data_IF_678968055706
#
_entry.id   IF_678968055706
#
_cell.length_a   1.000
_cell.length_b   1.000
_cell.length_c   1.000
_cell.angle_alpha   90.00
_cell.angle_beta   90.00
_cell.angle_gamma   90.00
#
_symmetry.space_group_name_H-M   'P 1'
#
loop_
_entity.id
_entity.type
_entity.pdbx_description
1 polymer ?
#
# COMPACT_ATOMS: atom_id res chain seq x y z
N UNK A 1 11.47 18.20 -36.86
CA UNK A 1 12.01 17.90 -35.29
C UNK A 1 11.88 18.96 -33.88
N UNK A 2 11.56 19.92 -34.27
CA UNK A 2 11.33 21.06 -32.91
C UNK A 2 9.76 20.16 -32.66
N UNK A 3 8.81 20.22 -33.19
CA UNK A 3 7.69 20.30 -32.87
C UNK A 3 7.07 18.73 -32.11
N UNK A 4 8.15 17.53 -32.54
CA UNK A 4 7.64 16.76 -31.81
C UNK A 4 7.93 16.76 -30.20
N UNK A 5 8.94 17.54 -29.68
CA UNK A 5 9.70 17.52 -28.19
C UNK A 5 8.56 18.77 -27.47
N UNK A 6 7.79 19.24 -28.18
CA UNK A 6 6.72 20.27 -27.31
C UNK A 6 5.48 19.62 -27.05
N UNK A 7 5.19 18.30 -27.20
CA UNK A 7 3.80 17.84 -27.33
C UNK A 7 4.23 16.46 -26.20
N UNK A 8 5.27 16.21 -26.33
CA UNK A 8 5.66 15.46 -25.02
C UNK A 8 5.85 15.91 -23.41
N UNK A 9 6.16 17.16 -23.72
CA UNK A 9 6.30 17.98 -22.01
C UNK A 9 5.05 18.48 -21.84
N UNK A 10 3.90 19.08 -22.60
CA UNK A 10 2.46 19.20 -22.18
C UNK A 10 1.66 17.99 -21.57
N UNK A 11 1.81 16.71 -22.38
CA UNK A 11 1.42 15.28 -21.73
C UNK A 11 2.11 15.41 -20.29
N UNK A 12 3.41 15.76 -20.17
CA UNK A 12 3.70 15.40 -18.56
C UNK A 12 3.25 16.34 -17.44
N UNK A 13 2.88 17.70 -18.00
CA UNK A 13 2.13 18.44 -17.22
C UNK A 13 0.56 18.48 -17.13
N UNK A 14 0.03 18.07 -17.63
CA UNK A 14 -1.53 17.42 -17.30
C UNK A 14 -1.83 16.31 -16.90
N UNK A 15 -0.76 15.71 -16.30
CA UNK A 15 -1.14 14.85 -15.31
C UNK A 15 -1.21 15.16 -13.73
N UNK A 16 -0.56 16.58 -13.35
CA UNK A 16 -0.38 17.02 -12.51
C UNK A 16 -1.76 17.86 -11.86
N UNK A 17 -2.75 18.00 -12.56
CA UNK A 17 -4.31 18.75 -12.14
C UNK A 17 -5.03 17.93 -11.64
N UNK A 18 -5.43 16.54 -11.58
CA UNK A 18 -5.84 15.75 -11.30
C UNK A 18 -5.48 15.07 -9.29
N UNK A 19 -6.04 15.18 -8.38
CA UNK A 19 -5.75 14.59 -7.11
C UNK A 19 -5.50 13.18 -7.33
N UNK A 20 -4.62 13.02 -7.33
CA UNK A 20 -4.07 11.59 -7.68
C UNK A 20 -3.72 11.13 -6.64
N UNK A 21 -4.24 9.55 -5.74
CA UNK A 21 -3.87 9.00 -4.28
C UNK A 21 -2.06 9.34 -4.32
N UNK A 22 -1.91 9.82 -3.39
CA UNK A 22 -0.74 9.93 -2.78
C UNK A 22 0.18 8.64 -2.90
N UNK A 23 1.12 8.66 -3.82
CA UNK A 23 2.84 8.01 -3.10
C UNK A 23 3.06 8.57 -1.57
N UNK A 24 2.96 7.07 -1.41
CA UNK A 24 3.86 7.17 -0.06
C UNK A 24 4.68 6.23 -0.23
N UNK A 25 6.09 6.60 0.66
CA UNK A 25 6.94 5.03 0.43
C UNK A 25 6.43 4.19 1.75
N UNK A 26 6.90 3.32 1.97
CA UNK A 26 6.62 1.85 2.10
C UNK A 26 6.06 2.14 3.65
N UNK A 27 5.07 2.23 4.32
CA UNK A 27 4.47 2.57 5.29
C UNK A 27 3.65 1.73 5.06
N UNK A 28 3.16 0.98 6.36
CA UNK A 28 1.57 0.46 6.68
C UNK A 28 0.57 1.56 7.26
N UNK A 29 -0.56 1.50 6.76
CA UNK A 29 -1.50 1.89 7.66
C UNK A 29 -1.70 2.29 8.84
N UNK A 30 -1.82 2.74 9.61
CA UNK A 30 -1.82 2.83 11.16
C UNK A 30 -3.79 3.55 11.67
N UNK A 31 -3.78 3.17 12.88
CA UNK A 31 -5.33 3.55 13.58
C UNK A 31 -4.31 4.61 14.63
N UNK A 32 -5.12 5.56 15.25
CA UNK A 32 -4.67 6.07 16.15
C UNK A 32 -5.33 5.33 17.21
N UNK A 33 -4.95 4.60 18.03
CA UNK A 33 -6.06 3.95 19.72
C UNK A 33 -6.91 4.94 20.34
N UNK A 34 -8.12 4.33 20.08
CA UNK A 34 -9.52 4.60 21.34
C UNK A 34 -9.11 5.87 22.43
N UNK A 35 -8.07 5.21 23.19
CA UNK A 35 -7.37 5.61 24.39
C UNK A 35 -6.63 7.30 24.00
N UNK A 36 -6.47 7.24 22.90
CA UNK A 36 -5.12 8.33 22.65
C UNK A 36 -3.87 7.16 22.03
N UNK A 37 -2.61 7.68 22.33
CA UNK A 37 -1.27 7.07 21.86
C UNK A 37 -0.87 7.28 20.52
N UNK A 38 0.59 6.61 20.60
CA UNK A 38 1.25 6.41 19.00
C UNK A 38 0.27 5.46 18.22
N UNK A 39 0.20 6.00 17.36
CA UNK A 39 -0.27 4.97 16.29
C UNK A 39 -0.14 3.72 16.17
N UNK A 40 -1.20 2.60 16.05
CA UNK A 40 -0.70 1.48 15.95
C UNK A 40 -1.11 0.86 14.56
N UNK A 41 0.28 0.15 13.68
CA UNK A 41 0.29 -0.28 12.33
C UNK A 41 -0.64 -1.13 12.51
N UNK A 42 -1.54 -0.93 11.25
CA UNK A 42 -2.97 -1.67 10.23
C UNK A 42 -2.37 -3.23 9.93
N UNK A 43 -2.62 -4.03 10.95
CA UNK A 43 -2.25 -5.58 10.52
C UNK A 43 -3.37 -6.90 10.72
N UNK A 44 -2.70 -7.85 10.66
CA UNK A 44 -4.13 -8.90 11.02
C UNK A 44 -3.29 -9.70 12.16
N UNK A 45 -4.14 -10.15 13.08
CA UNK A 45 -3.60 -11.01 14.41
C UNK A 45 -3.83 -12.09 13.93
N UNK A 46 -1.97 -12.64 13.68
CA UNK A 46 -2.21 -13.89 13.35
C UNK A 46 -2.03 -15.23 14.23
N UNK A 47 -3.04 -16.27 13.42
CA UNK A 47 -2.98 -17.28 14.64
C UNK A 47 -3.38 -18.68 13.33
N UNK A 48 -2.45 -19.48 13.47
CA UNK A 48 -3.53 -20.74 12.88
C UNK A 48 -4.48 -21.88 13.48
N UNK A 49 -4.57 -20.87 14.79
CA UNK A 49 -6.44 -21.31 14.82
C UNK A 49 -7.44 -20.65 14.71
N UNK A 50 -7.03 -19.39 13.85
CA UNK A 50 -8.07 -18.87 13.46
C UNK A 50 -7.60 -18.44 11.94
N UNK A 51 -6.92 -19.37 11.13
CA UNK A 51 -6.55 -18.81 9.29
C UNK A 51 -7.73 -17.76 8.84
N UNK A 52 -7.13 -16.60 8.33
CA UNK A 52 -7.51 -15.83 7.61
C UNK A 52 -8.25 -15.94 6.64
N UNK A 53 -10.11 -15.50 6.62
CA UNK A 53 -10.71 -15.89 5.70
C UNK A 53 -10.54 -15.36 4.19
N UNK A 54 -10.67 -15.58 3.10
CA UNK A 54 -10.22 -14.79 1.64
C UNK A 54 -11.49 -15.67 0.89
N UNK A 55 -12.51 -15.02 0.40
CA UNK A 55 -13.32 -15.54 -0.72
C UNK A 55 -13.04 -14.29 -1.87
N UNK A 56 -14.12 -14.96 -3.20
CA UNK A 56 -14.73 -13.23 -3.77
C UNK A 56 -15.32 -13.95 -4.64
N UNK A 57 -16.03 -13.22 -5.16
CA UNK A 57 -17.67 -13.13 -5.53
C UNK A 57 -17.42 -13.44 -7.00
N UNK A 58 -18.57 -14.67 -7.08
CA UNK A 58 -18.25 -15.19 -8.76
C UNK A 58 -19.12 -14.44 -9.25
N UNK A 59 -20.24 -13.59 -8.77
CA UNK A 59 -20.93 -12.37 -9.60
C UNK A 59 -20.29 -11.79 -10.79
N UNK A 60 -20.41 -11.73 -11.66
CA UNK A 60 -19.83 -11.63 -12.91
C UNK A 60 -20.98 -10.88 -13.16
N UNK A 61 -20.72 -9.40 -14.07
CA UNK A 61 -21.52 -8.79 -14.96
C UNK A 61 -22.18 -9.57 -16.15
N UNK A 62 -23.77 -9.51 -16.33
CA UNK A 62 -23.43 -10.45 -17.50
C UNK A 62 -23.94 -9.42 -18.39
N UNK A 63 -23.30 -8.10 -18.56
CA UNK A 63 -23.26 -7.24 -19.80
C UNK A 63 -21.76 -7.32 -20.42
N UNK A 64 -21.51 -6.60 -21.07
CA UNK A 64 -19.92 -6.15 -21.12
C UNK A 64 -19.20 -6.53 -20.18
N UNK A 65 -18.14 -8.06 -20.38
CA UNK A 65 -17.12 -8.59 -19.37
C UNK A 65 -16.40 -7.88 -18.87
N UNK A 66 -16.57 -7.51 -17.32
CA UNK A 66 -15.56 -6.21 -16.91
C UNK A 66 -14.00 -7.54 -16.79
N UNK A 67 -14.27 -8.66 -16.48
CA UNK A 67 -12.86 -9.35 -16.60
C UNK A 67 -12.77 -9.98 -17.99
N UNK A 68 -11.88 -9.98 -18.53
CA UNK A 68 -11.44 -10.79 -19.91
C UNK A 68 -10.74 -12.18 -19.47
N UNK A 69 -11.20 -13.11 -20.29
CA UNK A 69 -10.73 -15.08 -19.70
C UNK A 69 -10.68 -15.29 -20.93
N UNK A 70 -9.84 -16.14 -21.26
CA UNK A 70 -9.34 -16.94 -22.58
C UNK A 70 -10.58 -18.06 -22.40
N UNK A 71 -11.32 -18.32 -21.28
CA UNK A 71 -12.22 -19.29 -21.32
C UNK A 71 -13.13 -18.51 -21.55
N UNK A 72 -14.71 -19.47 -21.71
CA UNK A 72 -15.88 -18.89 -22.01
C UNK A 72 -17.02 -17.75 -21.01
N UNK A 73 -17.13 -16.57 -21.84
CA UNK A 73 -17.97 -16.24 -20.17
C UNK A 73 -19.00 -17.27 -19.47
N UNK A 74 -19.09 -16.86 -18.09
CA UNK A 74 -20.01 -17.85 -17.77
C UNK A 74 -19.95 -19.15 -17.23
N UNK A 75 -18.55 -19.44 -18.13
CA UNK A 75 -18.10 -20.98 -17.78
C UNK A 75 -17.17 -21.42 -16.57
N UNK A 76 -17.36 -22.32 -15.84
CA UNK A 76 -16.56 -22.87 -14.63
C UNK A 76 -15.04 -22.36 -14.86
N UNK A 77 -14.95 -22.83 -16.23
CA UNK A 77 -13.00 -23.13 -16.78
C UNK A 77 -13.17 -20.99 -16.21
N UNK A 78 -13.95 -20.15 -16.49
CA UNK A 78 -14.13 -18.53 -16.29
C UNK A 78 -13.44 -18.47 -15.00
N UNK A 79 -14.34 -19.03 -14.12
CA UNK A 79 -14.23 -18.72 -12.74
C UNK A 79 -12.93 -19.19 -12.36
N UNK A 80 -12.52 -20.52 -12.78
CA UNK A 80 -11.39 -21.15 -12.41
C UNK A 80 -10.07 -20.08 -12.50
N UNK A 81 -10.09 -19.94 -13.93
CA UNK A 81 -8.96 -18.64 -14.85
C UNK A 81 -8.78 -17.47 -13.80
N UNK A 82 -9.92 -16.94 -13.05
CA UNK A 82 -9.95 -15.86 -12.06
C UNK A 82 -9.24 -16.07 -10.66
N UNK A 83 -10.32 -16.75 -10.19
CA UNK A 83 -9.59 -18.00 -8.85
C UNK A 83 -8.21 -18.20 -8.96
N UNK A 84 -7.76 -18.80 -9.97
CA UNK A 84 -6.25 -19.03 -10.04
C UNK A 84 -4.98 -17.62 -10.12
N UNK A 85 -5.44 -16.64 -10.66
CA UNK A 85 -5.45 -15.38 -10.68
C UNK A 85 -4.90 -14.66 -8.97
N UNK A 86 -6.31 -14.98 -8.70
CA UNK A 86 -6.37 -14.25 -7.16
C UNK A 86 -5.33 -15.56 -5.85
N UNK A 87 -5.26 -16.52 -6.67
CA UNK A 87 -4.83 -17.52 -5.76
C UNK A 87 -3.00 -17.22 -5.97
N UNK A 88 -2.64 -16.69 -7.11
CA UNK A 88 -1.14 -16.60 -7.50
C UNK A 88 -1.06 -15.02 -6.35
N UNK A 89 -1.87 -13.64 -6.81
CA UNK A 89 -1.84 -12.90 -6.00
C UNK A 89 -1.70 -12.80 -4.90
N UNK A 90 -2.28 -13.89 -3.88
CA UNK A 90 -2.19 -13.57 -2.65
C UNK A 90 -0.92 -14.86 -2.37
N UNK A 91 -0.31 -15.40 -3.22
CA UNK A 91 1.29 -16.21 -3.39
C UNK A 91 2.19 -15.59 -3.66
N UNK A 92 1.75 -14.43 -4.14
CA UNK A 92 2.89 -12.64 -4.12
C UNK A 92 3.31 -12.49 -2.75
N UNK A 93 2.35 -12.76 -2.02
CA UNK A 93 3.25 -11.94 -0.37
C UNK A 93 2.66 -13.30 0.13
N UNK A 94 2.49 -13.69 0.50
CA UNK A 94 2.67 -15.58 1.06
C UNK A 94 3.95 -16.14 0.75
N UNK A 95 4.58 -15.45 -0.52
CA UNK A 95 5.62 -16.31 -1.00
C UNK A 95 7.06 -15.51 -0.50
N UNK A 96 7.04 -14.12 -0.07
CA UNK A 96 8.27 -13.84 0.96
C UNK A 96 9.16 -14.04 1.85
N UNK A 97 10.11 -14.91 1.88
CA UNK A 97 10.84 -14.79 2.80
C UNK A 97 10.92 -14.13 3.97
N UNK A 98 10.82 -14.42 4.87
CA UNK A 98 11.24 -13.75 6.28
C UNK A 98 10.17 -13.06 7.11
N UNK A 99 8.90 -13.11 6.93
CA UNK A 99 7.59 -12.48 6.86
C UNK A 99 6.81 -14.32 7.65
N UNK A 100 6.34 -13.91 8.90
CA UNK A 100 4.88 -14.93 9.22
C UNK A 100 3.88 -15.18 8.63
N UNK A 101 3.62 -14.51 6.98
CA UNK A 101 2.94 -14.80 6.24
C UNK A 101 3.38 -15.80 5.57
N UNK A 102 5.16 -16.17 5.33
CA UNK A 102 5.05 -17.29 4.56
C UNK A 102 4.51 -18.53 4.53
N UNK A 103 4.21 -18.85 3.54
CA UNK A 103 3.44 -20.15 3.20
C UNK A 103 4.02 -21.42 3.39
N UNK A 104 5.57 -21.38 3.19
CA UNK A 104 6.36 -22.10 3.77
C UNK A 104 6.36 -22.69 5.26
N UNK A 105 6.71 -21.40 5.65
CA UNK A 105 7.08 -20.98 7.23
C UNK A 105 5.41 -21.42 8.08
N UNK A 106 4.75 -21.13 7.63
CA UNK A 106 3.39 -21.22 8.01
C UNK A 106 2.30 -21.37 7.59
N UNK A 107 2.53 -22.86 6.68
CA UNK A 107 0.90 -23.49 6.21
C UNK A 107 -0.40 -23.16 6.66
N UNK A 108 -1.70 -22.76 6.16
CA UNK A 108 -2.69 -22.64 6.61
C UNK A 108 -3.18 -21.93 7.49
N UNK A 109 -1.93 -20.46 7.36
CA UNK A 109 -2.46 -19.03 8.37
C UNK A 109 -3.47 -18.59 7.35
N UNK A 110 -3.58 -18.42 5.76
CA UNK A 110 -4.65 -18.21 4.50
C UNK A 110 -5.26 -19.20 4.80
N UNK A 111 -6.62 -19.23 5.07
CA UNK A 111 -7.74 -20.17 4.65
C UNK A 111 -7.76 -20.55 3.05
N UNK A 112 -8.74 -21.75 2.59
CA UNK A 112 -8.68 -22.15 1.47
C UNK A 112 -9.44 -20.93 0.95
N UNK A 113 -8.94 -20.09 -0.61
CA UNK A 113 -10.05 -19.21 -0.90
C UNK A 113 -11.56 -19.90 -1.65
N UNK A 114 -12.61 -19.34 -0.93
CA UNK A 114 -13.65 -20.01 -0.89
C UNK A 114 -14.48 -18.97 -2.15
N UNK A 115 -15.64 -19.35 -2.65
CA UNK A 115 -16.45 -18.59 -4.20
C UNK A 115 -17.54 -18.20 -2.94
N UNK A 116 -17.93 -16.85 -3.50
CA UNK A 116 -19.57 -16.20 -2.90
C UNK A 116 -20.33 -15.97 -4.32
N UNK A 117 -21.64 -16.36 -3.70
CA UNK A 117 -22.38 -16.28 -5.58
C UNK A 117 -22.98 -14.82 -5.08
N UNK A 118 -23.74 -13.94 -4.00
CA UNK A 118 -24.01 -12.68 -4.19
C UNK A 118 -23.01 -11.32 -4.78
N UNK A 119 -23.44 -10.61 -5.54
CA UNK A 119 -23.00 -9.66 -5.97
C UNK A 119 -22.27 -8.55 -4.94
N UNK A 120 -23.37 -8.15 -4.11
CA UNK A 120 -22.90 -6.87 -3.05
C UNK A 120 -22.24 -7.90 -1.80
N UNK A 121 -21.34 -9.03 -2.11
CA UNK A 121 -20.72 -9.40 -1.03
C UNK A 121 -19.41 -8.63 -0.44
N UNK A 122 -19.29 -7.72 -0.77
CA UNK A 122 -18.15 -6.40 -0.06
C UNK A 122 -18.64 -5.35 0.41
N UNK A 123 -18.12 -5.00 1.20
CA UNK A 123 -18.57 -3.37 2.35
C UNK A 123 -18.74 -3.17 1.38
N UNK A 124 -19.93 -2.25 1.69
CA UNK A 124 -20.48 -1.11 0.44
C UNK A 124 -20.20 0.31 1.26
N UNK A 125 -20.51 1.38 0.69
CA UNK A 125 -20.56 2.65 0.86
C UNK A 125 -21.01 3.15 2.26
N UNK A 126 -22.25 2.85 2.61
CA UNK A 126 -22.64 3.36 3.91
C UNK A 126 -22.13 1.78 5.25
N UNK A 127 -21.57 1.14 4.97
CA UNK A 127 -20.42 0.48 5.78
C UNK A 127 -22.01 -0.39 6.24
N UNK A 128 -22.76 -1.09 5.51
CA UNK A 128 -23.81 -1.72 6.11
C UNK A 128 -23.95 -3.12 6.04
N UNK A 129 -22.88 -3.74 4.88
CA UNK A 129 -22.57 -4.97 4.62
C UNK A 129 -20.95 -5.17 5.30
N UNK A 130 -20.66 -4.74 6.57
CA UNK A 130 -18.87 -4.87 7.07
C UNK A 130 -19.43 -6.56 7.78
N UNK A 131 -18.78 -7.67 7.33
CA UNK A 131 -19.00 -8.99 7.27
C UNK A 131 -17.70 -9.98 8.68
N UNK A 132 -16.96 -8.91 8.27
CA UNK A 132 -15.57 -9.64 9.07
C UNK A 132 -14.82 -10.90 8.28
N UNK A 133 -15.85 -11.09 6.75
CA UNK A 133 -15.16 -11.67 5.68
C UNK A 133 -14.39 -10.85 4.27
N UNK A 134 -13.38 -11.23 4.22
CA UNK A 134 -12.36 -10.40 3.50
C UNK A 134 -12.98 -11.03 2.03
N UNK A 135 -13.79 -10.10 0.89
CA UNK A 135 -14.37 -10.28 -0.55
C UNK A 135 -13.59 -9.70 -1.52
N UNK A 136 -13.17 -10.64 -2.35
CA UNK A 136 -12.50 -9.49 -4.02
C UNK A 136 -14.32 -9.74 -4.76
N UNK A 137 -15.10 -8.01 -5.22
CA UNK A 137 -16.03 -8.06 -5.75
C UNK A 137 -15.12 -7.47 -7.44
N UNK A 138 -16.25 -7.75 -8.00
CA UNK A 138 -15.81 -7.26 -9.49
C UNK A 138 -16.87 -6.77 -9.98
N UNK A 139 -17.80 -6.47 -8.99
CA UNK A 139 -19.75 -6.20 -9.65
C UNK A 139 -20.46 -5.46 -8.67
N UNK A 140 -19.56 -4.67 -7.63
CA UNK A 140 -20.33 -4.35 -7.00
C UNK A 140 -20.09 -2.63 -6.85
N UNK A 141 -21.04 -1.83 -7.39
CA UNK A 141 -20.60 -0.24 -7.43
C UNK A 141 -20.04 0.35 -5.98
N UNK A 142 -19.18 1.55 -6.42
CA UNK A 142 -18.70 2.72 -5.02
C UNK A 142 -18.61 3.94 -5.47
N UNK A 143 -18.96 4.71 -5.00
CA UNK A 143 -18.32 6.30 -4.57
C UNK A 143 -17.26 6.63 -4.50
N UNK A 144 -16.32 5.40 -3.99
CA UNK A 144 -15.02 5.25 -3.95
C UNK A 144 -14.08 5.00 -5.24
N UNK A 145 -14.80 4.60 -6.69
CA UNK A 145 -14.55 5.00 -8.07
C UNK A 145 -14.51 6.51 -8.02
N UNK A 146 -14.07 6.91 -8.11
CA UNK A 146 -13.88 8.41 -8.43
C UNK A 146 -13.00 8.24 -9.66
N UNK A 147 -12.34 9.49 -10.87
CA UNK A 147 -11.83 9.39 -11.70
C UNK A 147 -10.06 8.62 -11.85
N UNK A 148 -10.16 7.95 -12.50
CA UNK A 148 -8.85 7.17 -12.21
C UNK A 148 -8.43 5.76 -11.78
N UNK A 149 -9.38 5.37 -10.56
CA UNK A 149 -9.44 4.74 -9.66
C UNK A 149 -9.74 3.39 -10.32
N UNK A 150 -9.23 2.48 -10.63
CA UNK A 150 -9.28 0.69 -10.80
C UNK A 150 -9.77 0.06 -9.96
N UNK A 151 -9.56 -0.15 -9.13
CA UNK A 151 -9.32 -0.84 -7.68
C UNK A 151 -9.47 -0.23 -6.20
N UNK A 152 -9.94 -0.91 -5.37
CA UNK A 152 -9.20 -0.33 -4.02
C UNK A 152 -9.60 -1.80 -2.84
N UNK A 153 -9.06 -1.34 -1.88
CA UNK A 153 -9.14 -1.94 -0.54
C UNK A 153 -10.07 -1.33 0.38
N UNK A 154 -10.99 -1.81 0.96
CA UNK A 154 -11.23 -1.25 2.17
C UNK A 154 -10.79 -2.05 2.92
N UNK A 155 -10.02 -1.43 3.96
CA UNK A 155 -9.70 -2.20 5.33
C UNK A 155 -10.39 -1.42 6.46
N UNK A 156 -10.97 -2.59 7.25
CA UNK A 156 -11.48 -1.71 8.54
C UNK A 156 -10.89 -2.52 9.83
N UNK A 157 -10.77 -1.44 10.38
CA UNK A 157 -9.29 -1.54 12.09
C UNK A 157 -10.04 -1.49 12.71
N UNK A 158 -9.74 -2.38 13.92
CA UNK A 158 -9.99 -1.93 15.46
C UNK A 158 -9.13 -0.91 15.76
N UNK A 159 -9.97 0.32 16.29
CA UNK A 159 -9.10 1.28 17.49
C UNK A 159 -8.86 0.82 19.03
N UNK A 160 -9.05 -0.11 19.13
CA UNK A 160 -9.04 -0.84 20.54
C UNK A 160 -9.52 -2.25 20.72
N UNK A 161 -8.67 -3.23 21.66
CA UNK A 161 -9.29 -4.53 22.15
C UNK A 161 -10.42 -4.46 22.23
N UNK A 162 -11.13 -5.83 21.70
CA UNK A 162 -12.30 -5.92 21.83
C UNK A 162 -13.43 -5.90 21.13
N UNK A 163 -13.11 -4.98 19.96
CA UNK A 163 -13.89 -4.37 18.55
C UNK A 163 -13.79 -5.62 17.78
N UNK A 164 -15.48 -5.61 17.17
CA UNK A 164 -15.45 -6.33 16.23
C UNK A 164 -16.66 -6.15 15.34
N UNK A 165 -16.28 -7.03 13.81
CA UNK A 165 -16.83 -6.50 12.66
C UNK A 165 -17.63 -8.14 12.13
N UNK A 166 -19.05 -8.04 12.32
CA UNK A 166 -19.52 -9.09 11.67
C UNK A 166 -18.87 -10.76 12.11
N UNK A 167 -18.54 -11.67 11.10
CA UNK A 167 -17.66 -12.63 11.90
C UNK A 167 -16.10 -12.53 12.34
N UNK A 168 -15.87 -11.19 12.45
CA UNK A 168 -14.13 -10.93 12.65
C UNK A 168 -14.72 -11.29 14.59
N UNK A 169 -13.70 -12.00 14.66
CA UNK A 169 -13.42 -12.22 16.12
C UNK A 169 -13.14 -10.86 17.07
N UNK A 170 -13.37 -10.87 18.06
CA UNK A 170 -12.77 -9.50 19.05
C UNK A 170 -11.29 -9.41 18.88
N UNK A 171 -10.82 -8.03 18.87
CA UNK A 171 -10.02 -7.50 18.17
C UNK A 171 -8.79 -7.76 19.86
N UNK A 172 -7.23 -7.89 19.45
CA UNK A 172 -6.84 -7.69 20.37
C UNK A 172 -5.68 -6.99 20.60
N UNK A 173 -5.71 -6.21 19.67
CA UNK A 173 -4.82 -4.58 19.57
C UNK A 173 -5.99 -3.61 18.91
N UNK A 174 -5.16 -2.71 18.99
CA UNK A 174 -5.70 -1.52 17.93
C UNK A 174 -4.94 -1.50 16.65
N UNK A 175 -5.67 -1.24 15.86
CA UNK A 175 -4.72 -1.41 14.19
C UNK A 175 -4.77 -2.86 13.69
N UNK A 176 -5.75 -3.86 14.88
CA UNK A 176 -6.27 -5.02 14.21
C UNK A 176 -6.84 -5.20 13.18
N UNK A 177 -6.65 -5.35 12.13
CA UNK A 177 -7.70 -5.59 10.69
C UNK A 177 -8.69 -6.44 11.35
N UNK A 178 -10.27 -5.93 10.84
CA UNK A 178 -11.06 -6.79 11.61
C UNK A 178 -11.57 -7.40 10.04
N UNK A 179 -12.02 -6.36 8.86
CA UNK A 179 -12.17 -6.63 7.57
C UNK A 179 -11.90 -5.77 6.60
N UNK A 180 -11.38 -6.66 5.32
CA UNK A 180 -10.74 -6.12 4.15
C UNK A 180 -11.30 -6.85 2.40
N UNK A 181 -12.36 -5.96 2.06
CA UNK A 181 -12.32 -6.35 1.25
C UNK A 181 -12.24 -5.15 0.11
N UNK A 182 -12.03 -5.92 -1.39
CA UNK A 182 -11.37 -5.49 -2.21
C UNK A 182 -11.97 -5.38 -3.38
N UNK A 183 -12.29 -3.98 -4.04
CA UNK A 183 -13.56 -3.45 -5.01
C UNK A 183 -12.66 -3.62 -6.60
N UNK A 184 -13.35 -3.59 -7.13
CA UNK A 184 -12.68 -3.65 -8.76
C UNK A 184 -13.76 -2.87 -9.88
N UNK A 185 -13.00 -2.14 -10.58
CA UNK A 185 -14.33 -0.97 -10.93
C UNK A 185 -15.61 -1.84 -11.76
N UNK A 186 -16.63 -1.53 -11.92
CA UNK A 186 -17.31 -1.94 -12.52
C UNK A 186 -18.35 -1.38 -13.48
N UNK A 187 -18.01 -0.01 -13.67
CA UNK A 187 -18.84 1.22 -14.69
C UNK A 187 -18.56 0.79 -15.86
N UNK A 188 -17.82 -0.21 -16.68
CA UNK A 188 -17.45 0.25 -18.26
C UNK A 188 -16.00 1.03 -18.76
N UNK A 189 -15.78 1.88 -17.35
CA UNK A 189 -14.79 2.54 -18.00
C UNK A 189 -13.34 2.11 -17.76
N UNK A 190 -13.19 0.67 -17.13
CA UNK A 190 -12.18 -0.09 -17.39
C UNK A 190 -12.51 -1.63 -17.26
N UNK A 191 -11.37 -2.13 -18.32
CA UNK A 191 -11.58 -3.59 -18.15
C UNK A 191 -10.40 -4.31 -18.16
N UNK A 192 -10.62 -5.67 -17.24
CA UNK A 192 -9.30 -5.95 -16.43
C UNK A 192 -9.06 -7.49 -17.66
N UNK A 193 -7.79 -8.01 -17.78
CA UNK A 193 -8.00 -9.82 -18.43
C UNK A 193 -7.12 -10.06 -17.25
N UNK A 194 -7.34 -12.18 -17.13
CA UNK A 194 -6.17 -12.60 -15.99
C UNK A 194 -4.98 -12.78 -17.32
N UNK A 195 -3.79 -13.01 -16.58
CA UNK A 195 -2.68 -13.02 -17.58
C UNK A 195 -2.64 -14.00 -19.11
N UNK A 196 -3.36 -14.95 -18.69
CA UNK A 196 -3.64 -15.71 -20.22
C UNK A 196 -4.26 -14.91 -20.94
N UNK A 197 -5.69 -14.16 -20.91
CA UNK A 197 -6.41 -13.51 -21.60
C UNK A 197 -5.69 -12.04 -21.64
N UNK A 198 -4.48 -11.57 -21.12
CA UNK A 198 -3.59 -10.26 -21.55
C UNK A 198 -3.03 -10.57 -22.87
N UNK A 199 -2.34 -12.02 -22.86
CA UNK A 199 -1.46 -12.22 -23.73
C UNK A 199 -2.30 -12.46 -25.16
N UNK A 200 -3.25 -12.48 -25.21
CA UNK A 200 -4.24 -12.17 -26.18
C UNK A 200 -4.81 -10.97 -27.07
N UNK A 201 -5.06 -10.76 -27.74
CA UNK A 201 -5.20 -9.39 -29.08
C UNK A 201 -6.73 -8.64 -27.91
N UNK A 202 -7.31 -9.64 -27.56
CA UNK A 202 -8.37 -9.53 -26.91
C UNK A 202 -7.83 -8.51 -25.38
N UNK A 203 -7.02 -8.87 -24.86
CA UNK A 203 -6.21 -8.29 -23.53
C UNK A 203 -5.42 -6.89 -24.16
N UNK A 204 -5.17 -6.72 -25.27
CA UNK A 204 -4.60 -5.37 -25.19
C UNK A 204 -5.06 -3.93 -24.85
N UNK A 205 -6.16 -4.13 -24.77
CA UNK A 205 -7.35 -2.85 -24.44
C UNK A 205 -7.36 -3.02 -22.56
N UNK A 206 -7.12 -3.84 -22.09
CA UNK A 206 -7.33 -3.95 -20.65
C UNK A 206 -5.97 -4.17 -19.49
N UNK A 207 -6.33 -3.76 -18.45
CA UNK A 207 -5.08 -3.69 -17.33
C UNK A 207 -5.11 -5.47 -17.18
N UNK A 208 -4.04 -5.22 -16.40
CA UNK A 208 -3.78 -6.71 -15.83
C UNK A 208 -4.40 -6.74 -14.84
N UNK A 209 -5.17 -8.06 -14.28
CA UNK A 209 -5.87 -8.47 -13.01
C UNK A 209 -4.72 -8.78 -12.03
N UNK A 210 -4.07 -9.42 -12.52
CA UNK A 210 -3.36 -9.89 -11.57
C UNK A 210 -1.99 -9.08 -10.61
N UNK A 211 -1.60 -8.29 -11.86
CA UNK A 211 -0.91 -7.41 -10.92
C UNK A 211 -1.78 -6.23 -9.74
N UNK A 212 -3.27 -6.05 -10.64
CA UNK A 212 -4.04 -5.08 -10.16
C UNK A 212 -4.17 -5.93 -8.53
N UNK A 213 -4.39 -7.06 -8.86
CA UNK A 213 -4.63 -7.88 -7.15
C UNK A 213 -3.74 -8.14 -6.62
N UNK A 214 -2.59 -8.20 -7.40
CA UNK A 214 -1.53 -8.16 -6.18
C UNK A 214 -1.42 -6.76 -5.27
N UNK A 215 -1.51 -5.57 -6.09
CA UNK A 215 -1.56 -4.43 -5.50
C UNK A 215 -2.18 -4.19 -4.46
N UNK A 216 -3.77 -4.59 -4.67
CA UNK A 216 -4.89 -4.28 -3.77
C UNK A 216 -4.72 -5.32 -2.34
N UNK A 217 -4.40 -6.39 -2.65
CA UNK A 217 -4.06 -7.36 -1.42
C UNK A 217 -2.60 -7.07 -0.99
N UNK A 218 -1.72 -6.01 -0.87
CA UNK A 218 -0.77 -5.46 -0.35
C UNK A 218 -1.27 -4.73 0.45
N UNK A 219 -2.22 -3.66 0.40
CA UNK A 219 -3.61 -3.24 0.94
C UNK A 219 -4.48 -3.96 2.36
N UNK A 220 -4.62 -5.30 2.08
CA UNK A 220 -5.31 -6.68 2.39
C UNK A 220 -4.62 -6.73 3.78
N UNK A 221 -2.74 -6.69 3.68
CA UNK A 221 -1.92 -7.16 4.35
C UNK A 221 -1.96 -6.13 5.05
N UNK A 222 -2.38 -4.59 4.63
CA UNK A 222 -1.83 -3.43 5.90
C UNK A 222 -0.78 -2.73 5.17
N UNK A 223 -0.41 -2.97 4.19
CA UNK A 223 1.09 -1.88 3.49
C UNK A 223 -0.32 -0.81 2.82
N UNK A 224 0.38 0.19 2.56
CA UNK A 224 0.12 1.35 2.16
C UNK A 224 0.67 1.99 0.56
N UNK A 225 0.54 2.91 0.07
CA UNK A 225 1.33 2.89 -1.95
C UNK A 225 2.53 3.12 -1.00
N UNK A 226 3.35 2.93 -1.86
CA UNK A 226 5.32 3.22 -2.12
C UNK A 226 5.26 4.15 -3.51
N UNK A 227 6.18 5.08 -2.86
CA UNK A 227 6.95 6.31 -3.38
C UNK A 227 7.87 5.65 -4.46
N UNK A 228 8.75 4.81 -4.04
CA UNK A 228 9.79 3.94 -5.11
C UNK A 228 8.58 3.38 -6.63
N UNK A 229 9.04 4.29 -7.54
CA UNK A 229 8.25 3.88 -8.67
C UNK A 229 7.92 1.96 -8.43
N UNK A 230 9.12 1.31 -8.69
CA UNK A 230 9.24 0.42 -9.19
C UNK A 230 8.23 -0.84 -8.44
N UNK A 231 7.99 -0.63 -7.02
CA UNK A 231 7.20 -1.20 -5.89
C UNK A 231 5.76 -1.20 -6.79
N UNK A 232 5.41 -2.62 -6.70
CA UNK A 232 3.96 -3.08 -6.60
C UNK A 232 2.92 -2.27 -6.18
N UNK A 233 3.17 -1.49 -4.81
CA UNK A 233 2.53 -0.35 -4.38
C UNK A 233 2.67 0.71 -4.57
N UNK A 234 3.49 0.76 -5.79
CA UNK A 234 3.02 2.26 -6.30
C UNK A 234 1.91 2.62 -6.74
N UNK A 235 0.96 3.87 -7.10
CA UNK A 235 -0.41 4.05 -6.83
C UNK A 235 -0.92 4.17 -8.54
N UNK A 236 -0.42 3.71 -8.70
CA UNK A 236 -0.30 4.04 -10.57
C UNK A 236 -0.14 2.95 -11.48
N UNK A 237 -0.95 2.13 -12.04
CA UNK A 237 -0.89 1.07 -12.73
C UNK A 237 -0.31 1.18 -13.82
N UNK A 238 0.55 0.03 -14.66
CA UNK A 238 0.95 0.36 -15.93
C UNK A 238 -0.09 0.60 -16.80
N UNK A 239 -0.16 1.14 -18.51
CA UNK A 239 -1.14 1.38 -19.24
C UNK A 239 -1.75 -0.03 -19.24
N UNK A 240 -2.99 -0.18 -19.60
CA UNK A 240 -3.36 -0.83 -20.37
C UNK A 240 -2.47 -1.92 -21.20
N UNK A 241 -2.55 -3.47 -21.54
CA UNK A 241 -1.83 -4.51 -22.42
C UNK A 241 -0.99 -4.37 -21.48
N UNK A 242 0.14 -3.95 -20.20
CA UNK A 242 1.36 -4.14 -19.70
C UNK A 242 1.10 -4.53 -18.36
N UNK A 243 2.04 -5.26 -17.54
CA UNK A 243 2.14 -5.43 -16.49
C UNK A 243 3.47 -4.96 -15.40
N UNK A 244 3.37 -5.07 -14.07
CA UNK A 244 4.76 -4.36 -13.33
C UNK A 244 5.61 -6.05 -12.94
N UNK A 245 6.87 -5.67 -13.33
CA UNK A 245 7.81 -6.84 -12.63
C UNK A 245 7.94 -8.38 -13.45
N UNK A 246 7.96 -8.73 -13.11
CA UNK A 246 8.05 -10.65 -13.32
C UNK A 246 6.81 -11.08 -12.90
N UNK A 247 6.48 -12.42 -13.49
CA UNK A 247 4.75 -13.08 -12.85
C UNK A 247 5.06 -13.80 -12.40
N UNK A 248 4.29 -14.00 -10.96
CA UNK A 248 4.62 -14.80 -10.08
C UNK A 248 4.53 -16.40 -10.62
N UNK A 249 5.31 -17.12 -9.99
CA UNK A 249 5.62 -18.71 -10.65
C UNK A 249 6.14 -19.34 -9.35
N UNK A 250 5.78 -21.09 -9.43
CA UNK A 250 5.59 -21.57 -8.67
C UNK A 250 6.85 -21.84 -7.61
N UNK A 251 8.29 -21.30 -8.27
CA UNK A 251 9.40 -20.99 -8.16
C UNK A 251 10.03 -19.83 -7.26
N UNK A 252 9.34 -18.78 -7.72
CA UNK A 252 9.67 -17.32 -7.29
C UNK A 252 7.99 -16.74 -7.36
N UNK A 253 6.97 -16.45 -6.72
CA UNK A 253 5.87 -16.70 -5.95
C UNK A 253 6.30 -15.16 -5.95
N UNK A 254 6.87 -14.59 -5.06
CA UNK A 254 7.31 -12.91 -4.74
C UNK A 254 7.54 -11.94 -5.92
N UNK A 255 8.03 -12.83 -7.03
CA UNK A 255 9.17 -12.36 -8.21
C UNK A 255 8.09 -11.01 -8.87
N UNK A 256 6.82 -10.45 -8.81
CA UNK A 256 6.29 -9.19 -8.96
C UNK A 256 6.65 -8.12 -8.15
N UNK A 257 6.99 -8.20 -6.94
CA UNK A 257 7.37 -7.37 -5.37
C UNK A 257 8.98 -7.26 -6.17
N UNK A 258 9.15 -5.71 -5.85
CA UNK A 258 10.24 -4.81 -5.30
C UNK A 258 10.92 -5.21 -4.42
N UNK A 259 12.26 -4.48 -3.72
CA UNK A 259 12.58 -5.19 -2.80
C UNK A 259 11.80 -3.87 -1.71
N UNK A 260 11.67 -3.19 -2.07
CA UNK A 260 10.70 -2.23 -1.00
C UNK A 260 9.30 -2.89 -0.73
N UNK A 261 8.72 -3.26 -1.45
CA UNK A 261 7.38 -3.92 -1.31
C UNK A 261 7.44 -5.18 -0.01
N UNK A 262 8.70 -6.12 -0.40
CA UNK A 262 9.22 -7.20 0.31
C UNK A 262 9.62 -6.69 2.01
N UNK A 263 10.68 -5.63 1.88
CA UNK A 263 11.01 -5.05 3.11
C UNK A 263 9.77 -4.76 3.74
N UNK A 264 9.25 -3.75 3.38
CA UNK A 264 7.41 -3.28 4.13
C UNK A 264 6.59 -4.63 4.70
N UNK A 265 6.90 -5.93 3.76
CA UNK A 265 5.80 -6.78 4.67
C UNK A 265 6.68 -7.65 5.64
N UNK A 266 7.90 -7.62 5.41
CA UNK A 266 8.75 -8.37 6.81
C UNK A 266 8.41 -7.61 7.69
N UNK A 267 8.81 -5.93 7.25
CA UNK A 267 8.72 -4.89 8.49
C UNK A 267 7.13 -5.40 9.35
N UNK A 268 6.34 -5.07 8.60
CA UNK A 268 4.88 -5.19 9.33
C UNK A 268 4.41 -7.08 9.93
N UNK A 269 4.99 -7.83 9.11
CA UNK A 269 4.81 -9.57 9.70
C UNK A 269 5.86 -9.82 10.04
N UNK A 270 6.84 -9.69 10.67
CA UNK A 270 8.92 -10.22 10.74
C UNK A 270 8.17 -11.41 11.02
N UNK A 271 9.04 -12.39 10.45
CA UNK A 271 9.78 -14.18 11.48
C UNK A 271 11.13 -13.80 12.60
N UNK A 272 10.68 -14.14 13.36
CA UNK A 272 11.77 -14.28 14.56
C UNK A 272 12.93 -14.77 14.12
N UNK A 273 13.00 -15.94 13.79
CA UNK A 273 13.97 -16.38 12.88
C UNK A 273 14.41 -16.11 11.37
N UNK A 274 13.77 -15.07 10.77
CA UNK A 274 14.49 -14.34 10.00
C UNK A 274 16.05 -13.91 10.52
N UNK A 275 17.09 -14.11 9.86
CA UNK A 275 19.15 -13.66 9.94
C UNK A 275 19.33 -12.97 9.03
N UNK A 276 18.53 -12.90 7.44
CA UNK A 276 19.13 -12.35 6.62
C UNK A 276 18.50 -11.21 6.25
N UNK A 277 17.29 -10.48 6.52
CA UNK A 277 16.49 -9.26 7.32
C UNK A 277 16.09 -8.63 7.96
N UNK A 278 17.12 -8.63 8.98
CA UNK A 278 17.51 -8.08 10.18
C UNK A 278 17.71 -6.22 10.53
N UNK A 279 18.59 -6.18 9.28
CA UNK A 279 19.07 -4.49 9.32
C UNK A 279 17.99 -3.39 9.44
N UNK A 280 18.74 -2.70 10.20
CA UNK A 280 17.52 -1.16 10.22
C UNK A 280 18.31 -0.06 10.06
N UNK A 281 17.99 1.02 9.78
CA UNK A 281 18.38 2.72 9.38
C UNK A 281 17.88 3.27 9.77
N UNK A 282 18.17 3.64 11.12
CA UNK A 282 17.25 4.73 11.82
C UNK A 282 17.97 6.41 11.72
N UNK A 283 17.19 7.48 11.64
CA UNK A 283 17.88 8.72 11.92
C UNK A 283 16.67 9.62 11.63
N UNK A 284 17.46 11.02 11.70
CA UNK A 284 16.40 12.55 11.80
C UNK A 284 16.88 12.98 10.72
N UNK A 285 15.92 13.60 9.99
CA UNK A 285 16.65 14.42 8.60
C UNK A 285 16.30 15.95 9.34
N UNK A 286 16.99 17.26 9.43
CA UNK A 286 17.30 17.89 9.89
C UNK A 286 17.63 18.88 8.78
N UNK A 287 16.72 20.17 8.89
CA UNK A 287 17.48 20.70 8.10
C UNK A 287 18.64 22.07 8.34
N UNK A 288 19.74 21.76 7.33
CA UNK A 288 21.09 22.71 7.24
C UNK A 288 21.03 23.75 8.03
N UNK A 289 19.98 24.61 7.87
CA UNK A 289 19.63 25.80 8.70
C UNK A 289 18.25 25.76 9.70
N UNK A 290 18.94 25.48 10.87
CA UNK A 290 18.10 25.69 12.32
C UNK A 290 16.48 26.81 12.36
N UNK A 291 17.61 27.87 11.72
CA UNK A 291 16.07 28.33 11.66
C UNK A 291 14.62 28.40 10.98
N UNK A 292 15.33 27.64 9.95
CA UNK A 292 14.22 27.47 9.17
C UNK A 292 12.69 26.51 9.86
N UNK A 293 13.10 25.86 10.40
CA UNK A 293 11.75 25.60 11.98
C UNK A 293 11.05 26.45 12.94
N UNK A 294 12.25 27.46 13.17
CA UNK A 294 11.53 28.56 13.86
C UNK A 294 10.64 28.89 13.80
N UNK A 295 9.80 29.11 12.34
CA UNK A 295 9.53 29.78 11.75
C UNK A 295 7.68 29.42 11.14
N UNK A 296 8.15 27.79 11.30
CA UNK A 296 6.46 27.36 11.40
C UNK A 296 6.10 26.86 13.27
N UNK A 297 4.52 27.43 12.80
CA UNK A 297 3.83 27.15 13.93
C UNK A 297 3.86 25.65 14.71
N UNK A 298 4.10 25.73 15.57
CA UNK A 298 4.05 24.43 16.87
C UNK A 298 2.77 23.40 16.87
N UNK A 299 2.83 22.19 16.42
CA UNK A 299 1.50 21.71 16.08
C UNK A 299 0.68 20.95 16.97
N UNK A 300 1.12 21.69 18.20
CA UNK A 300 0.30 21.57 19.40
C UNK A 300 1.25 21.92 20.50
N UNK A 301 0.25 22.68 21.53
CA UNK A 301 1.41 23.13 22.80
C UNK A 301 2.31 22.39 22.86
N UNK A 302 3.39 23.06 23.16
CA UNK A 302 4.75 22.29 23.68
C UNK A 302 5.33 21.53 22.77
N UNK A 303 4.62 20.98 21.54
CA UNK A 303 5.44 20.18 20.80
C UNK A 303 5.94 21.18 19.33
N UNK A 304 7.04 21.26 19.05
CA UNK A 304 7.79 22.46 17.90
C UNK A 304 8.41 21.11 16.78
N UNK A 305 8.08 21.50 15.61
CA UNK A 305 8.58 20.76 14.45
C UNK A 305 10.50 21.03 14.81
N UNK A 306 10.89 20.18 15.01
CA UNK A 306 12.11 20.05 15.13
C UNK A 306 13.26 18.86 14.13
N UNK A 307 12.54 18.38 13.05
CA UNK A 307 13.02 18.02 11.36
C UNK A 307 11.79 18.04 10.49
N UNK A 308 12.65 17.84 9.59
CA UNK A 308 11.52 17.98 7.85
C UNK A 308 10.46 16.87 7.66
N UNK A 309 9.28 17.20 8.11
CA UNK A 309 8.54 16.36 7.90
C UNK A 309 8.29 16.01 6.23
N UNK A 310 7.38 14.82 6.17
CA UNK A 310 7.55 13.96 5.26
C UNK A 310 8.58 14.00 3.99
N UNK A 311 9.84 14.22 4.50
CA UNK A 311 10.99 13.70 3.43
C UNK A 311 11.17 12.18 2.98
N UNK A 312 11.24 11.59 1.84
CA UNK A 312 11.20 11.06 1.19
C UNK A 312 12.77 10.45 1.61
N UNK A 313 13.05 9.29 2.24
CA UNK A 313 14.23 8.52 2.45
C UNK A 313 14.36 7.30 2.33
N UNK A 314 15.48 7.12 1.30
CA UNK A 314 15.38 5.68 0.52
C UNK A 314 17.00 5.31 0.72
N UNK A 315 16.77 3.62 1.08
CA UNK A 315 17.77 3.06 1.55
C UNK A 315 18.31 2.05 -0.56
N UNK A 316 19.66 2.67 -0.41
CA UNK A 316 20.03 2.28 -1.91
C UNK A 316 20.92 1.08 -1.84
N UNK A 317 21.17 0.02 -2.38
CA UNK A 317 22.43 -0.53 -2.45
C UNK A 317 23.40 -0.08 -2.80
N UNK A 318 24.54 -0.04 -2.47
CA UNK A 318 25.68 0.58 -2.95
C UNK A 318 26.19 0.06 -3.95
N UNK A 319 26.52 -1.27 -4.07
CA UNK A 319 26.54 -2.30 -5.05
C UNK A 319 26.32 -2.31 -6.32
N UNK A 320 24.93 -2.24 -6.12
CA UNK A 320 23.79 -2.59 -7.40
C UNK A 320 23.20 -1.39 -7.71
N UNK A 321 23.02 -0.55 -6.75
CA UNK A 321 22.00 0.36 -7.00
C UNK A 321 20.48 0.72 -7.07
N UNK A 322 20.42 -0.60 -6.42
CA UNK A 322 18.89 -1.40 -6.35
C UNK A 322 18.21 -0.49 -5.60
N UNK A 323 16.72 0.32 -5.39
CA UNK A 323 16.01 0.58 -4.30
C UNK A 323 15.75 -0.39 -3.07
N UNK A 324 16.37 -0.33 -2.11
CA UNK A 324 16.24 -1.77 -0.96
C UNK A 324 14.69 -1.35 -0.34
N UNK A 325 14.83 -0.18 0.14
CA UNK A 325 13.49 0.18 0.94
C UNK A 325 13.47 1.77 0.75
N UNK A 326 11.83 2.67 1.08
CA UNK A 326 11.93 3.98 1.25
C UNK A 326 10.80 3.85 2.18
N UNK A 327 10.82 5.05 3.39
CA UNK A 327 10.45 5.45 3.99
C UNK A 327 10.12 6.86 3.91
N UNK A 328 8.83 7.26 4.65
CA UNK A 328 8.43 8.78 5.24
C UNK A 328 9.41 8.96 6.38
N UNK A 329 10.34 9.98 6.32
CA UNK A 329 10.82 10.31 7.59
C UNK A 329 9.87 11.83 8.16
N UNK A 330 9.36 11.82 8.90
CA UNK A 330 9.08 13.42 9.75
C UNK A 330 8.71 13.26 10.97
N UNK A 331 8.26 11.83 11.72
CA UNK A 331 7.71 11.88 12.84
C UNK A 331 8.10 10.77 13.66
N UNK A 332 8.15 10.72 15.20
CA UNK A 332 8.53 9.69 15.87
C UNK A 332 7.04 9.84 17.31
N UNK A 333 7.08 9.20 17.65
CA UNK A 333 5.83 8.50 18.89
C UNK A 333 6.43 8.21 20.33
N UNK A 334 6.45 9.40 21.16
CA UNK A 334 6.86 8.71 22.46
C UNK A 334 5.69 7.82 23.12
N UNK A 335 5.75 6.49 23.36
CA UNK A 335 4.87 5.96 23.99
C UNK A 335 4.48 6.13 25.15
N UNK A 336 5.17 6.64 26.01
CA UNK A 336 5.61 7.22 27.73
C UNK A 336 4.57 8.28 28.03
N UNK A 337 4.44 9.34 27.09
CA UNK A 337 4.08 10.49 26.90
C UNK A 337 2.93 10.64 25.53
N UNK A 338 2.84 9.57 24.71
CA UNK A 338 1.61 9.46 23.72
C UNK A 338 1.80 10.92 22.72
N UNK A 339 2.80 11.65 22.97
CA UNK A 339 3.04 12.89 22.17
C UNK A 339 3.86 12.39 21.18
N UNK A 340 2.99 13.07 19.85
CA UNK A 340 3.88 12.72 18.62
C UNK A 340 4.62 14.08 18.16
N UNK A 341 5.46 13.57 17.84
CA UNK A 341 6.70 14.69 17.87
C UNK A 341 7.14 14.60 15.86
N UNK A 342 7.01 16.38 15.65
CA UNK A 342 7.49 15.98 14.08
C UNK A 342 9.29 16.45 14.20
N UNK A 343 9.76 15.23 13.97
CA UNK A 343 11.06 15.62 14.28
C UNK A 343 12.09 15.33 13.18
N UNK A 344 11.47 14.65 12.28
CA UNK A 344 12.74 14.50 11.23
C UNK A 344 12.70 13.10 11.22
N UNK A 345 12.44 11.68 12.27
CA UNK A 345 12.90 10.83 11.97
C UNK A 345 12.39 9.59 11.34
N UNK A 346 13.01 8.89 11.21
CA UNK A 346 12.92 7.94 9.66
C UNK A 346 13.38 6.36 10.69
N UNK A 347 12.80 5.41 10.48
CA UNK A 347 13.59 3.63 10.40
C UNK A 347 13.24 3.35 9.34
N UNK A 348 14.20 2.70 8.72
CA UNK A 348 13.98 1.95 7.85
C UNK A 348 14.62 -0.08 8.43
N UNK A 349 13.68 -0.36 7.98
CA UNK A 349 13.79 -1.77 8.78
C UNK A 349 13.66 -3.16 8.02
N UNK A 350 14.34 -4.19 7.97
CA UNK A 350 14.07 -5.54 7.57
C UNK A 350 15.36 -5.69 6.42
N UNK A 351 15.98 -4.61 6.70
CA UNK A 351 16.97 -4.54 5.25
C UNK A 351 17.58 -6.00 5.25
N UNK A 352 18.59 -6.19 4.34
CA UNK A 352 19.36 -7.33 4.12
C UNK A 352 21.17 -7.09 5.11
N UNK A 353 21.32 -7.75 5.74
CA UNK A 353 22.27 -7.22 6.71
C UNK A 353 24.00 -7.42 6.38
N UNK A 354 23.77 -8.34 4.39
CA UNK A 354 24.97 -8.47 4.21
C UNK A 354 25.56 -7.17 2.74
N UNK A 355 24.85 -6.20 3.12
CA UNK A 355 24.69 -5.26 1.87
C UNK A 355 25.48 -4.27 2.71
N UNK A 356 25.76 -3.13 1.89
CA UNK A 356 26.01 -1.82 1.60
C UNK A 356 24.94 -0.75 1.21
N UNK A 357 24.90 0.34 2.43
CA UNK A 357 23.38 1.26 1.67
C UNK A 357 23.85 2.41 1.64
N UNK A 358 23.74 3.18 0.46
CA UNK A 358 23.96 4.50 0.34
C UNK A 358 22.42 5.13 0.50
N UNK A 359 22.07 6.06 1.93
CA UNK A 359 20.96 6.42 1.88
C UNK A 359 20.91 7.57 1.59
N UNK A 360 19.51 8.28 0.96
CA UNK A 360 18.97 9.65 0.18
C UNK A 360 17.85 10.06 0.99
N UNK A 361 17.90 10.93 1.22
CA UNK A 361 16.48 11.91 2.02
C UNK A 361 16.57 13.21 0.96
N UNK A 362 15.11 12.77 -0.05
CA UNK A 362 14.75 13.87 -0.67
C UNK A 362 13.48 14.38 0.03
N UNK A 363 13.33 15.64 -0.05
CA UNK A 363 12.07 16.66 0.10
C UNK A 363 11.34 16.06 -0.89
N UNK A 364 10.34 15.65 -1.04
CA UNK A 364 9.21 15.55 -2.25
C UNK A 364 9.48 16.74 -3.09
N UNK A 365 9.88 16.67 -4.52
CA UNK A 365 10.42 17.66 -5.07
C UNK A 365 8.70 17.68 -5.95
N UNK A 366 7.95 18.64 -6.24
CA UNK A 366 7.01 18.86 -7.17
C UNK A 366 5.97 19.91 -6.21
N UNK A 367 4.52 19.96 -6.64
CA UNK A 367 3.21 20.36 -6.23
C UNK A 367 3.08 19.17 -5.20
N UNK A 368 3.62 18.74 -4.50
CA UNK A 368 2.99 18.16 -3.66
C UNK A 368 2.05 18.71 -2.76
N UNK A 369 0.92 18.76 -2.74
CA UNK A 369 -0.58 19.09 -2.32
C UNK A 369 -0.31 18.50 -0.47
N UNK A 370 -0.96 19.45 0.21
CA UNK A 370 -1.37 18.37 1.31
C UNK A 370 -2.34 17.33 1.54
N UNK A 371 -3.23 17.71 0.00
CA UNK A 371 -4.27 16.28 -0.20
C UNK A 371 -3.50 14.97 -0.48
N UNK A 372 -1.64 14.85 -0.85
CA UNK A 372 -1.40 14.00 -1.26
C UNK A 372 -0.87 13.50 0.21
N UNK A 373 -0.66 13.96 1.38
CA UNK A 373 -1.10 13.58 2.27
C UNK A 373 -2.13 13.29 3.21
N UNK A 374 -3.00 13.97 2.74
CA UNK A 374 -4.70 14.14 3.90
C UNK A 374 -4.33 12.51 4.82
N UNK A 375 -4.20 11.79 4.05
CA UNK A 375 -4.79 10.23 4.49
C UNK A 375 -3.77 9.95 5.40
N UNK A 376 -2.62 10.07 5.31
CA UNK A 376 -1.34 9.64 6.45
C UNK A 376 -1.21 10.79 7.39
N UNK A 377 -1.69 12.24 7.25
CA UNK A 377 -1.93 13.21 7.98
C UNK A 377 -3.15 12.69 8.81
N UNK A 378 -4.24 12.37 8.61
CA UNK A 378 -5.52 12.13 9.67
C UNK A 378 -5.62 10.82 10.25
N UNK A 379 -4.85 9.84 9.81
CA UNK A 379 -4.28 8.77 10.75
C UNK A 379 -3.55 8.82 11.87
N UNK A 380 -2.55 9.94 11.60
CA UNK A 380 -1.31 10.18 12.74
C UNK A 380 -2.43 11.35 13.90
N UNK A 381 -2.92 12.09 13.58
CA UNK A 381 -3.89 13.18 14.29
C UNK A 381 -5.61 13.10 14.99
N UNK A 382 -6.04 11.50 14.82
CA UNK A 382 -7.39 11.26 14.53
C UNK A 382 -8.16 11.93 15.81
N UNK A 383 -9.28 13.08 15.44
CA UNK A 383 -10.44 13.26 16.28
C UNK A 383 -10.74 12.39 17.80
N UNK A 384 -10.00 12.80 18.90
CA UNK A 384 -10.31 11.71 19.92
C UNK A 384 -8.76 11.57 21.12
N UNK A 385 -7.95 12.20 20.38
CA UNK A 385 -6.80 12.24 21.34
C UNK A 385 -6.84 13.49 22.18
N UNK A 386 -6.73 13.42 23.26
CA UNK A 386 -6.23 14.53 24.30
C UNK A 386 -5.60 16.03 24.39
N UNK A 387 -5.10 15.73 23.16
CA UNK A 387 -4.99 16.83 22.52
C UNK A 387 -4.88 16.95 21.06
N UNK A 388 -5.47 17.38 20.17
CA UNK A 388 -5.98 17.37 18.87
C UNK A 388 -4.30 17.83 18.30
N UNK A 389 -3.36 17.16 17.90
CA UNK A 389 -2.06 17.66 16.80
C UNK A 389 -2.45 18.40 15.93
N UNK A 390 -2.42 19.59 15.08
CA UNK A 390 -2.40 19.95 13.87
C UNK A 390 -0.69 19.19 12.89
N UNK A 391 -1.27 18.41 12.13
CA UNK A 391 0.01 18.32 10.95
C UNK A 391 0.68 19.12 10.97
N UNK A 392 1.93 19.06 10.78
CA UNK A 392 2.73 20.47 10.07
C UNK A 392 2.80 20.23 8.46
N UNK A 393 2.76 21.82 7.55
CA UNK A 393 3.09 21.28 6.42
C UNK A 393 3.95 20.51 5.87
N UNK A 394 3.97 19.80 4.77
CA UNK A 394 5.15 19.47 4.32
C UNK A 394 6.42 20.52 3.68
N UNK A 395 7.51 20.21 4.41
CA UNK A 395 8.08 21.28 4.38
C UNK A 395 9.10 20.83 2.86
N UNK A 396 8.16 21.65 1.36
CA UNK A 396 9.14 21.77 -0.09
C UNK A 396 9.64 22.80 -0.31
N UNK A 397 9.95 23.38 0.89
CA UNK A 397 11.28 24.95 0.36
C UNK A 397 12.86 24.67 0.55
N UNK A 398 12.98 23.21 -0.38
CA UNK A 398 14.16 22.78 -0.54
C UNK A 398 14.90 23.51 -1.82
N UNK A 399 15.81 24.47 -1.98
CA UNK A 399 16.31 24.32 -3.16
C UNK A 399 16.99 23.25 -3.69
N UNK A 400 16.49 22.32 -5.08
CA UNK A 400 17.42 21.39 -5.51
C UNK A 400 18.55 22.15 -5.71
N UNK A 401 19.76 21.58 -4.79
CA UNK A 401 20.84 21.63 -5.34
C UNK A 401 21.18 20.76 -6.47
N UNK A 402 20.46 20.44 -7.61
CA UNK A 402 21.21 19.55 -8.73
C UNK A 402 22.24 19.94 -8.73
N UNK A 403 23.18 19.06 -8.40
CA UNK A 403 24.85 18.71 -8.45
C UNK A 403 24.74 18.08 -10.01
N UNK A 404 25.40 18.40 -10.76
CA UNK A 404 25.46 17.42 -12.36
C UNK A 404 26.35 16.16 -11.84
N UNK A 405 25.98 14.95 -11.93
CA UNK A 405 27.01 13.72 -11.77
C UNK A 405 27.76 13.79 -12.83
N UNK A 406 29.09 13.87 -12.92
CA UNK A 406 29.88 13.45 -14.49
C UNK A 406 29.60 12.00 -14.64
N UNK A 407 29.14 11.70 -15.89
CA UNK A 407 28.77 10.83 -16.50
C UNK A 407 29.98 9.87 -16.70
#
# INVERSE_FOLDING_TARGET
MKRALAIATVALFLFAAIGGAPARAYLADSTVPQAGGCPALNRWNLSLASPLSRQWSTSLSSGSPTILTVAAPGSSAQLTEIEQAISDSFGVWSGVTGTTFNASAAPGLLAPLARVAPADSCTNDQTNNVDGLNTICFNQSSIGFSTGVLAFTRVLTANAPGASAGASGPAAFAGQILDADTLFRNDGQATFATPAALATPQGQGAYDLESLLAHELGHWFGLDHSAVWRALLFPFAPPPGQFLGDRPTALVPDGPLADDDRAGIRWLYPDPRDTANIGALRGRILPANPFALATLPAPSPGNSVTGIFAAHVVAVDADTGAVMAGTLGGWSCNASTSALQFDGAFDLERLPVSHNYILYAEPLVGLAVPADFSVALNSLCASGSPSPCSTPAPNTNFNPTLRPAPH
#
